data_IF_040164506901
#
_entry.id   IF_040164506901
#
_cell.length_a   1.000
_cell.length_b   1.000
_cell.length_c   1.000
_cell.angle_alpha   90.00
_cell.angle_beta   90.00
_cell.angle_gamma   90.00
#
_symmetry.space_group_name_H-M   'P 1'
#
loop_
_entity.id
_entity.type
_entity.pdbx_description
1 polymer ?
#
# COMPACT_ATOMS: atom_id res chain seq x y z
N UNK A 1 29.37 25.34 16.12
CA UNK A 1 28.98 24.63 14.98
C UNK A 1 30.89 23.40 14.99
N UNK A 2 30.64 22.58 15.19
CA UNK A 2 32.38 22.09 15.60
C UNK A 2 32.26 21.16 14.08
N UNK A 3 33.38 21.21 13.84
CA UNK A 3 34.05 20.35 12.28
C UNK A 3 34.24 18.64 13.34
N UNK A 4 34.03 17.72 12.38
CA UNK A 4 33.93 16.73 12.12
C UNK A 4 34.21 15.96 10.91
N UNK A 5 34.02 14.45 11.09
CA UNK A 5 34.90 14.14 10.00
C UNK A 5 33.48 13.33 9.06
N UNK A 6 33.09 13.36 7.74
CA UNK A 6 32.49 12.45 6.94
C UNK A 6 32.80 11.33 7.22
N UNK A 7 31.65 10.77 7.66
CA UNK A 7 32.15 8.78 7.57
C UNK A 7 32.44 7.87 6.40
N UNK A 8 32.16 8.62 5.32
CA UNK A 8 32.36 8.12 3.91
C UNK A 8 33.49 8.79 3.24
N UNK A 9 33.22 9.45 2.83
CA UNK A 9 34.83 10.38 2.79
C UNK A 9 36.23 10.80 3.04
N UNK A 10 35.55 10.92 5.03
CA UNK A 10 37.01 11.24 5.80
C UNK A 10 36.96 13.19 5.77
N UNK A 11 36.38 13.98 4.26
CA UNK A 11 36.68 15.50 4.46
C UNK A 11 35.98 16.21 6.08
N UNK A 12 36.51 16.93 6.49
CA UNK A 12 35.84 18.03 7.23
C UNK A 12 34.72 18.78 7.14
N UNK A 13 33.60 18.59 7.83
CA UNK A 13 32.29 18.66 7.82
C UNK A 13 31.91 19.59 8.94
N UNK A 14 30.72 20.20 9.09
CA UNK A 14 29.91 20.42 10.21
C UNK A 14 28.97 19.50 10.86
N UNK A 15 29.43 19.12 12.10
CA UNK A 15 28.44 18.23 13.03
C UNK A 15 26.97 18.61 12.68
N UNK A 16 26.40 19.52 12.24
CA UNK A 16 25.12 19.80 12.16
C UNK A 16 25.35 19.87 10.38
N UNK A 17 25.92 19.39 9.56
CA UNK A 17 25.82 19.17 8.31
C UNK A 17 24.59 18.19 7.75
N UNK A 18 23.65 18.34 7.26
CA UNK A 18 22.58 17.69 6.49
C UNK A 18 23.12 16.95 5.40
N UNK A 19 24.21 16.93 4.04
CA UNK A 19 25.29 16.32 3.35
C UNK A 19 26.13 16.75 3.30
N UNK A 20 27.25 15.81 3.11
CA UNK A 20 28.85 16.10 2.53
C UNK A 20 28.84 16.68 1.27
N UNK A 21 29.30 17.96 1.59
CA UNK A 21 29.98 18.96 0.56
C UNK A 21 30.63 18.55 -0.70
N UNK A 22 31.38 17.10 -0.17
CA UNK A 22 32.55 17.03 -1.21
C UNK A 22 32.31 15.38 -1.89
N UNK A 23 31.45 15.04 -0.62
CA UNK A 23 31.01 13.40 -1.72
C UNK A 23 29.19 13.05 -1.60
N UNK A 24 28.67 14.24 -1.10
CA UNK A 24 27.30 13.94 -0.86
C UNK A 24 26.40 13.11 -0.01
N UNK A 25 27.42 12.29 1.10
CA UNK A 25 26.66 11.27 1.93
C UNK A 25 25.38 12.01 2.74
N UNK A 26 24.68 11.77 3.01
CA UNK A 26 23.43 12.81 3.86
C UNK A 26 24.19 11.89 5.11
N UNK A 27 23.50 13.41 6.36
CA UNK A 27 24.06 13.31 7.79
C UNK A 27 25.60 12.55 8.31
N UNK A 28 26.89 13.42 7.77
CA UNK A 28 28.05 12.74 7.07
C UNK A 28 28.58 12.67 8.71
N UNK A 29 28.35 13.48 9.92
CA UNK A 29 28.49 13.50 10.96
C UNK A 29 28.11 11.64 11.77
N UNK A 30 27.24 11.47 11.31
CA UNK A 30 26.64 9.92 11.78
C UNK A 30 27.21 9.10 11.83
N UNK A 31 27.94 8.31 12.44
CA UNK A 31 28.17 6.77 11.94
C UNK A 31 27.63 5.86 12.09
N UNK A 32 26.32 6.13 12.82
CA UNK A 32 25.15 5.12 12.70
C UNK A 32 24.21 5.51 11.62
N UNK A 33 24.38 6.36 11.12
CA UNK A 33 22.96 6.59 9.70
C UNK A 33 22.87 5.35 9.36
N UNK A 34 21.38 5.34 9.45
CA UNK A 34 21.34 3.98 8.39
C UNK A 34 19.69 4.47 7.54
N UNK A 35 19.48 5.84 7.51
CA UNK A 35 18.75 6.32 6.43
C UNK A 35 17.81 7.14 7.78
N UNK A 36 16.04 7.23 7.03
CA UNK A 36 14.97 7.55 7.93
C UNK A 36 14.22 6.46 8.16
N UNK A 37 13.41 6.98 9.16
CA UNK A 37 11.83 5.62 9.38
C UNK A 37 12.39 4.34 10.53
N UNK A 38 11.73 3.27 9.86
CA UNK A 38 11.75 1.85 10.48
C UNK A 38 11.55 1.02 9.06
N UNK A 39 12.52 -0.31 9.67
CA UNK A 39 12.84 -1.19 8.87
C UNK A 39 12.73 -2.65 9.35
N UNK A 40 11.90 -3.47 10.07
CA UNK A 40 11.62 -4.70 10.32
C UNK A 40 11.73 -5.67 9.38
N UNK A 41 11.85 -6.92 9.51
CA UNK A 41 11.67 -8.35 8.87
C UNK A 41 11.83 -9.49 9.83
N UNK A 42 10.71 -10.54 9.52
CA UNK A 42 10.81 -11.80 10.07
C UNK A 42 11.18 -12.60 10.15
N UNK A 43 12.65 -13.15 10.89
CA UNK A 43 13.45 -14.39 10.63
C UNK A 43 13.45 -15.53 9.99
N UNK A 44 11.79 -15.80 9.75
CA UNK A 44 10.81 -16.76 8.94
C UNK A 44 10.97 -16.23 7.51
N UNK A 45 11.58 -17.28 6.68
CA UNK A 45 11.27 -16.49 5.09
C UNK A 45 10.74 -17.87 4.21
N UNK A 46 9.69 -17.15 3.33
CA UNK A 46 9.02 -18.34 2.31
C UNK A 46 9.31 -17.82 1.41
N UNK A 47 9.93 -18.95 -0.02
CA UNK A 47 10.95 -18.20 -1.02
C UNK A 47 11.19 -16.93 -1.28
N UNK A 48 12.20 -17.21 -0.43
CA UNK A 48 13.36 -15.79 -0.48
C UNK A 48 12.43 -14.63 0.35
N UNK A 49 11.26 -14.60 0.47
CA UNK A 49 10.46 -13.55 1.39
C UNK A 49 9.96 -13.30 2.64
N UNK A 50 10.44 -12.67 3.35
CA UNK A 50 10.04 -12.71 4.96
C UNK A 50 8.59 -13.05 4.98
N UNK A 51 7.98 -13.33 6.36
CA UNK A 51 6.71 -13.71 6.17
C UNK A 51 6.12 -12.41 6.70
N UNK A 52 6.93 -11.74 7.47
CA UNK A 52 6.44 -10.21 7.76
C UNK A 52 7.22 -8.86 7.23
N UNK A 53 7.14 -8.38 6.72
CA UNK A 53 8.33 -7.11 6.74
C UNK A 53 7.33 -6.11 6.57
N UNK A 54 7.75 -4.61 7.61
CA UNK A 54 7.16 -3.40 7.98
C UNK A 54 8.39 -2.85 7.52
N UNK A 55 8.27 -1.71 6.64
CA UNK A 55 9.26 -0.65 6.05
C UNK A 55 9.09 0.62 6.18
N UNK A 56 9.29 1.83 6.66
CA UNK A 56 8.78 3.22 5.93
C UNK A 56 9.90 3.98 6.25
N UNK A 57 10.25 5.10 5.40
CA UNK A 57 11.25 6.54 5.30
C UNK A 57 12.17 5.77 4.28
N UNK A 58 12.95 6.07 4.42
CA UNK A 58 14.46 6.05 3.04
C UNK A 58 15.55 5.53 4.22
N UNK A 59 16.21 4.59 3.23
CA UNK A 59 17.53 3.64 3.60
C UNK A 59 18.81 4.54 3.32
N UNK A 60 19.94 4.04 3.69
CA UNK A 60 20.96 4.98 3.75
C UNK A 60 21.63 5.93 2.69
N UNK A 61 21.20 5.21 1.76
CA UNK A 61 21.33 6.23 0.10
C UNK A 61 20.14 6.91 0.10
N UNK A 62 19.05 7.20 0.66
CA UNK A 62 17.84 7.90 0.49
C UNK A 62 16.64 7.55 -0.70
N UNK A 63 17.22 6.14 -0.65
CA UNK A 63 15.92 5.37 -1.69
C UNK A 63 14.82 5.28 -0.63
N UNK A 64 13.50 5.56 -0.97
CA UNK A 64 12.22 5.15 -0.21
C UNK A 64 12.51 3.74 0.05
N UNK A 65 12.15 3.18 1.17
CA UNK A 65 12.06 1.60 1.72
C UNK A 65 10.63 0.95 0.76
N UNK A 66 10.86 -0.10 0.54
CA UNK A 66 9.86 -0.77 0.26
C UNK A 66 9.25 -2.10 0.91
N UNK A 67 8.07 -2.48 1.11
CA UNK A 67 7.84 -3.65 2.43
C UNK A 67 7.96 -4.58 0.93
N UNK A 68 8.47 -5.86 1.38
CA UNK A 68 8.07 -7.34 0.53
C UNK A 68 8.12 -8.42 1.30
N UNK A 69 6.86 -9.03 1.44
CA UNK A 69 6.64 -10.54 2.43
C UNK A 69 5.38 -10.55 2.17
N UNK A 70 5.20 -11.71 2.50
CA UNK A 70 4.10 -12.27 2.23
C UNK A 70 3.10 -11.56 2.95
N UNK A 71 2.96 -10.94 4.21
CA UNK A 71 2.72 -9.73 4.94
C UNK A 71 3.36 -8.45 4.85
N UNK A 72 3.20 -7.83 3.72
CA UNK A 72 3.64 -6.41 3.41
C UNK A 72 3.30 -5.24 4.11
N UNK A 73 4.09 -4.09 5.45
CA UNK A 73 3.30 -3.24 5.83
C UNK A 73 3.95 -2.44 5.40
N UNK A 74 3.53 -0.90 4.70
CA UNK A 74 4.67 0.22 4.68
C UNK A 74 4.32 1.55 3.56
N UNK A 75 5.04 2.37 3.42
CA UNK A 75 4.14 3.50 2.79
C UNK A 75 4.05 2.87 1.34
N UNK A 76 5.24 2.21 1.08
CA UNK A 76 5.55 1.16 -0.54
C UNK A 76 5.24 0.21 -0.01
N UNK A 77 4.77 -0.88 -0.44
CA UNK A 77 4.43 -2.20 -0.35
C UNK A 77 3.85 -3.08 -1.12
N UNK A 78 4.49 -4.56 -1.45
CA UNK A 78 4.18 -5.70 -2.32
C UNK A 78 4.59 -7.30 -1.48
N UNK A 79 3.05 -7.32 -1.91
CA UNK A 79 3.34 -8.83 -0.69
C UNK A 79 1.59 -9.50 -1.25
N UNK A 80 1.68 -10.66 -0.86
CA UNK A 80 0.50 -11.61 -0.46
C UNK A 80 -1.13 -10.89 0.28
N UNK A 81 -0.83 -10.29 1.27
CA UNK A 81 -1.58 -9.10 1.82
C UNK A 81 -0.56 -8.16 2.36
N UNK A 82 -1.31 -7.17 1.79
CA UNK A 82 -0.74 -5.75 1.83
C UNK A 82 -1.40 -4.45 2.70
N UNK A 83 -0.84 -4.14 3.58
CA UNK A 83 -1.54 -2.63 4.28
C UNK A 83 -0.46 -1.62 3.67
N UNK A 84 -0.66 -0.86 3.14
CA UNK A 84 0.01 0.62 2.29
C UNK A 84 -0.49 1.74 2.01
N UNK A 85 -0.11 2.81 1.44
CA UNK A 85 -0.59 4.06 1.13
C UNK A 85 -0.33 3.73 -0.64
N UNK A 86 0.64 2.87 -0.97
CA UNK A 86 0.84 2.38 -2.42
C UNK A 86 1.39 0.89 -2.31
N UNK A 87 0.45 0.36 -3.16
CA UNK A 87 1.02 -0.73 -3.15
C UNK A 87 0.35 -1.88 -3.81
N UNK A 88 0.58 -2.90 -3.82
CA UNK A 88 0.47 -4.72 -4.56
C UNK A 88 0.16 -5.36 -3.63
N UNK A 89 -1.03 -5.74 -3.38
CA UNK A 89 -1.80 -6.89 -2.53
C UNK A 89 -2.34 -8.18 -3.44
N UNK A 90 -1.34 -9.24 -3.68
CA UNK A 90 -2.10 -10.50 -4.90
C UNK A 90 -3.25 -10.83 -4.19
N UNK A 91 -3.40 -11.27 -2.63
CA UNK A 91 -4.60 -11.37 -2.55
C UNK A 91 -5.46 -10.69 -1.80
N UNK A 92 -4.73 -9.59 -1.10
CA UNK A 92 -5.56 -8.84 -0.01
C UNK A 92 -4.72 -7.85 -0.14
N UNK A 93 -5.21 -6.07 -0.60
CA UNK A 93 -4.85 -5.56 -0.21
C UNK A 93 -5.88 -4.37 0.55
N UNK A 94 -4.91 -3.52 1.76
CA UNK A 94 -5.59 -2.23 2.21
C UNK A 94 -5.15 -1.29 2.48
N UNK A 95 -5.78 0.02 2.20
CA UNK A 95 -4.44 1.37 2.29
C UNK A 95 -5.50 2.44 0.93
N UNK A 96 -4.59 3.30 0.71
CA UNK A 96 -4.67 4.42 -0.50
C UNK A 96 -5.20 3.99 -1.91
N UNK A 97 -3.99 3.76 -2.05
CA UNK A 97 -3.99 3.08 -4.18
C UNK A 97 -3.16 1.66 -3.77
N UNK A 98 -4.34 0.75 -3.98
CA UNK A 98 -4.02 -0.43 -4.31
C UNK A 98 -4.35 -1.13 -5.42
N UNK A 99 -3.63 -1.82 -5.46
CA UNK A 99 -4.19 -2.68 -6.82
C UNK A 99 -3.44 -4.32 -6.53
N UNK A 100 -4.97 -5.09 -6.43
CA UNK A 100 -4.82 -6.81 -6.02
C UNK A 100 -6.10 -7.46 -6.46
N UNK A 101 -6.10 -8.89 -5.80
CA UNK A 101 -7.34 -9.49 -6.24
C UNK A 101 -8.41 -8.98 -5.14
N UNK A 102 -8.52 -8.91 -3.97
CA UNK A 102 -9.61 -7.98 -3.09
C UNK A 102 -8.68 -6.89 -2.36
N UNK A 103 -9.22 -5.57 -2.62
CA UNK A 103 -8.69 -4.39 -1.97
C UNK A 103 -9.98 -3.23 -1.48
N UNK A 104 -9.66 -3.31 -0.53
CA UNK A 104 -10.07 -2.33 0.45
C UNK A 104 -9.21 -0.67 0.16
N UNK A 105 -9.63 0.61 -0.64
CA UNK A 105 -8.89 1.24 -0.43
C UNK A 105 -9.59 2.60 -1.20
N UNK A 106 -9.31 3.74 -0.60
CA UNK A 106 -9.26 4.83 -1.76
C UNK A 106 -9.43 5.05 -3.33
N UNK A 107 -8.35 4.19 -3.79
CA UNK A 107 -8.32 4.02 -4.67
C UNK A 107 -8.01 2.45 -5.29
N UNK A 108 -9.43 1.61 -5.28
CA UNK A 108 -9.16 0.05 -4.96
C UNK A 108 -9.25 -0.39 -6.53
N UNK A 109 -7.93 -0.84 -7.36
CA UNK A 109 -8.00 -1.39 -7.96
C UNK A 109 -7.96 -3.23 -7.97
N UNK A 110 -9.13 -3.49 -8.23
CA UNK A 110 -9.25 -4.98 -7.41
C UNK A 110 -9.52 -5.94 -9.01
N UNK A 111 -9.17 -7.37 -8.79
CA UNK A 111 -9.14 -7.97 -9.90
C UNK A 111 -10.78 -8.95 -9.76
N UNK A 112 -10.80 -9.47 -8.48
CA UNK A 112 -12.27 -10.00 -7.95
C UNK A 112 -13.27 -8.76 -7.22
N UNK A 113 -12.83 -7.82 -5.90
CA UNK A 113 -13.35 -7.69 -5.55
C UNK A 113 -13.05 -6.17 -4.86
N UNK A 114 -13.13 -4.78 -5.93
CA UNK A 114 -12.59 -3.39 -5.08
C UNK A 114 -13.78 -2.60 -4.22
N UNK A 115 -13.58 -2.50 -2.74
CA UNK A 115 -14.13 -1.43 -2.14
C UNK A 115 -13.28 -0.53 -2.15
N UNK A 116 -14.09 0.88 -2.78
CA UNK A 116 -13.51 2.26 -2.25
C UNK A 116 -14.23 3.10 -2.44
N UNK A 117 -13.49 4.52 -2.68
CA UNK A 117 -14.61 5.60 -3.17
C UNK A 117 -14.65 5.49 -4.58
N UNK A 118 -13.12 5.16 -5.20
CA UNK A 118 -13.08 4.72 -7.07
C UNK A 118 -12.60 3.23 -6.59
N UNK A 119 -13.26 2.66 -7.52
CA UNK A 119 -13.43 0.75 -7.30
C UNK A 119 -13.02 0.22 -8.38
N UNK A 120 -12.39 -0.78 -9.15
CA UNK A 120 -12.64 -1.16 -10.18
C UNK A 120 -12.67 -3.25 -9.23
N UNK A 121 -13.11 -4.02 -10.72
CA UNK A 121 -12.94 -5.60 -10.42
C UNK A 121 -14.24 -5.94 -10.32
N UNK A 122 -14.35 -7.36 -10.88
CA UNK A 122 -15.32 -8.30 -11.53
C UNK A 122 -16.30 -7.85 -11.06
N UNK A 123 -16.45 -7.77 -9.20
CA UNK A 123 -17.26 -6.65 -8.46
C UNK A 123 -16.67 -5.29 -8.00
N UNK A 124 -17.21 -4.12 -8.02
CA UNK A 124 -17.07 -3.45 -7.17
C UNK A 124 -18.18 -2.50 -6.40
N UNK A 125 -17.23 -2.01 -5.34
CA UNK A 125 -18.30 -1.45 -4.19
C UNK A 125 -17.54 0.03 -3.94
N UNK A 126 -18.35 1.40 -4.22
CA UNK A 126 -17.65 2.45 -4.33
C UNK A 126 -18.83 3.85 -4.49
N UNK A 127 -18.21 4.99 -4.57
CA UNK A 127 -18.75 6.21 -5.20
C UNK A 127 -18.80 5.81 -6.86
N UNK A 128 -17.58 5.97 -7.24
CA UNK A 128 -17.39 5.33 -8.95
C UNK A 128 -17.28 4.28 -8.51
N UNK A 129 -17.64 3.55 -9.61
CA UNK A 129 -17.09 2.30 -9.89
C UNK A 129 -17.18 1.72 -11.52
N UNK A 130 -15.81 0.95 -11.78
CA UNK A 130 -15.96 0.13 -13.19
C UNK A 130 -15.93 -1.41 -12.64
N UNK A 131 -16.60 -2.03 -13.04
CA UNK A 131 -17.15 -3.60 -12.89
C UNK A 131 -17.92 -4.51 -13.59
N UNK A 132 -17.99 -5.42 -13.45
CA UNK A 132 -19.20 -6.58 -13.89
C UNK A 132 -20.29 -6.25 -13.39
N UNK A 133 -20.68 -6.39 -11.84
CA UNK A 133 -21.38 -6.00 -10.83
C UNK A 133 -20.75 -4.69 -10.44
N UNK A 134 -21.58 -3.66 -10.51
CA UNK A 134 -21.18 -2.58 -9.77
C UNK A 134 -22.23 -2.15 -8.79
N UNK A 135 -21.62 -1.33 -7.66
CA UNK A 135 -22.76 -0.94 -6.95
C UNK A 135 -21.83 0.38 -6.36
N UNK A 136 -22.39 1.65 -6.56
CA UNK A 136 -22.11 3.15 -6.49
C UNK A 136 -22.74 4.32 -7.07
N UNK A 137 -22.80 5.39 -6.90
CA UNK A 137 -23.26 6.43 -7.05
C UNK A 137 -23.07 6.78 -8.75
N UNK A 138 -21.86 6.54 -9.07
CA UNK A 138 -21.40 6.32 -10.67
C UNK A 138 -21.40 5.06 -10.82
N UNK A 139 -21.47 4.26 -11.88
CA UNK A 139 -21.02 3.16 -12.30
C UNK A 139 -21.14 3.23 -13.94
N UNK A 140 -20.48 2.02 -13.97
CA UNK A 140 -19.73 1.96 -15.37
C UNK A 140 -19.60 0.19 -15.70
N UNK A 141 -20.21 -0.48 -16.08
CA UNK A 141 -20.42 -1.96 -16.30
C UNK A 141 -21.34 -2.85 -16.87
N UNK A 142 -21.57 -3.69 -16.56
CA UNK A 142 -23.01 -4.88 -17.35
C UNK A 142 -23.67 -4.49 -16.44
N UNK A 143 -23.84 -4.75 -15.20
CA UNK A 143 -24.56 -5.21 -14.19
C UNK A 143 -24.12 -4.08 -13.09
N UNK A 144 -24.66 -2.51 -13.24
CA UNK A 144 -24.73 -1.46 -12.20
C UNK A 144 -26.07 -1.29 -11.47
N UNK A 145 -25.88 -0.95 -10.53
CA UNK A 145 -26.74 -0.41 -9.35
C UNK A 145 -26.17 0.47 -8.51
N UNK A 146 -26.62 1.53 -9.46
CA UNK A 146 -26.30 3.04 -8.93
C UNK A 146 -27.28 3.99 -8.92
N UNK A 147 -27.34 5.87 -8.82
CA UNK A 147 -28.44 6.51 -8.91
C UNK A 147 -29.29 6.81 -9.61
N UNK A 148 -28.88 6.49 -11.29
CA UNK A 148 -29.12 6.53 -12.57
C UNK A 148 -29.68 5.10 -13.13
N UNK A 149 -29.14 4.44 -13.01
CA UNK A 149 -29.24 2.78 -13.27
C UNK A 149 -29.28 1.71 -12.32
N UNK A 150 -30.72 0.77 -12.54
CA UNK A 150 -30.68 -0.24 -11.48
C UNK A 150 -31.23 -1.37 -12.09
N UNK A 151 -30.30 -2.60 -12.62
CA UNK A 151 -30.24 -3.48 -13.14
C UNK A 151 -30.50 -4.49 -12.01
N UNK A 152 -32.03 -5.17 -12.72
CA UNK A 152 -32.63 -6.15 -11.49
C UNK A 152 -31.50 -7.45 -10.98
N UNK A 153 -30.48 -7.89 -12.11
CA UNK A 153 -29.64 -9.11 -11.50
C UNK A 153 -28.60 -8.08 -10.83
N UNK A 154 -27.87 -7.26 -10.90
CA UNK A 154 -27.09 -6.35 -9.91
C UNK A 154 -27.79 -5.89 -8.18
N UNK A 155 -29.29 -5.94 -8.28
CA UNK A 155 -29.68 -5.41 -7.33
C UNK A 155 -30.11 -7.01 -6.67
N UNK A 156 -30.39 -8.11 -7.12
CA UNK A 156 -30.28 -9.30 -6.54
C UNK A 156 -28.88 -10.01 -5.57
N UNK A 157 -28.31 -9.43 -6.82
CA UNK A 157 -26.84 -10.14 -6.54
C UNK A 157 -26.38 -9.33 -4.74
N UNK A 158 -26.34 -7.89 -4.73
CA UNK A 158 -26.15 -7.51 -3.59
C UNK A 158 -26.88 -7.46 -2.39
N UNK A 159 -28.36 -7.75 -3.11
CA UNK A 159 -28.95 -7.99 -1.33
C UNK A 159 -28.80 -9.53 -1.36
N UNK A 160 -28.65 -10.29 -2.08
CA UNK A 160 -28.43 -11.82 -1.73
C UNK A 160 -27.13 -11.63 -0.51
N UNK A 161 -25.86 -10.68 -0.92
CA UNK A 161 -24.89 -10.86 0.08
C UNK A 161 -25.16 -10.06 1.55
N UNK A 162 -26.22 -8.95 1.71
CA UNK A 162 -26.44 -8.51 2.03
C UNK A 162 -27.55 -9.63 3.58
N UNK A 163 -28.03 -10.13 3.13
CA UNK A 163 -28.91 -11.62 3.12
C UNK A 163 -27.79 -12.43 3.85
N UNK A 164 -26.77 -12.95 3.31
CA UNK A 164 -25.80 -13.61 3.96
C UNK A 164 -24.40 -12.63 5.63
N UNK A 165 -24.07 -11.79 4.96
CA UNK A 165 -23.77 -10.93 6.21
C UNK A 165 -25.03 -10.35 7.51
N UNK A 166 -26.20 -10.22 7.14
CA UNK A 166 -27.02 -10.49 8.53
C UNK A 166 -26.83 -11.50 9.17
N UNK A 167 -26.99 -12.94 8.27
CA UNK A 167 -26.83 -14.03 9.10
C UNK A 167 -25.19 -14.60 9.98
N UNK A 168 -24.37 -13.46 9.87
CA UNK A 168 -23.09 -13.69 10.42
C UNK A 168 -22.96 -12.78 11.64
N UNK A 169 -24.00 -11.46 11.54
CA UNK A 169 -23.73 -10.80 12.58
C UNK A 169 -24.81 -11.00 13.44
N UNK A 170 -25.86 -11.76 13.62
CA UNK A 170 -26.86 -12.44 14.28
C UNK A 170 -26.58 -14.04 14.99
#
# INVERSE_FOLDING_TARGET
MALTTCRECGAEVSDQARACPRCGAPQPANPAWSGTGFEWKSSRTYGGYPLVHIAFGRDSRGKLRLAKGVIAIGQFALGLVTVAQFGVGLVFGFGQFLIGSVVLAQFAGGLVLGVGQIATGYVAIGQVVLAYYGLGQIGLGEFIWSTSRRDGEAVQFFLSWWSYLKQLIH
#
